data_IF_887426643764
#
_entry.id   IF_887426643764
#
_cell.length_a   1.000
_cell.length_b   1.000
_cell.length_c   1.000
_cell.angle_alpha   90.00
_cell.angle_beta   90.00
_cell.angle_gamma   90.00
#
_symmetry.space_group_name_H-M   'P 1'
#
loop_
_entity.id
_entity.type
_entity.pdbx_description
1 polymer ?
#
# COMPACT_ATOMS: atom_id res chain seq x y z
N UNK A 1 -36.34 -0.74 -39.05
CA UNK A 1 -38.11 -1.44 -39.22
C UNK A 1 -38.39 -1.66 -37.89
N UNK A 2 -39.09 -0.40 -37.20
CA UNK A 2 -40.28 -0.72 -36.86
C UNK A 2 -40.91 0.39 -36.00
N UNK A 3 -41.92 1.40 -36.22
CA UNK A 3 -41.89 2.42 -36.02
C UNK A 3 -43.57 2.20 -34.86
N UNK A 4 -43.56 3.03 -34.65
CA UNK A 4 -45.05 3.53 -33.95
C UNK A 4 -45.22 3.06 -32.44
N UNK A 5 -45.14 4.12 -31.14
CA UNK A 5 -46.79 4.91 -31.40
C UNK A 5 -47.81 4.06 -30.53
N UNK A 6 -47.58 4.73 -28.72
CA UNK A 6 -48.97 5.05 -28.18
C UNK A 6 -48.84 6.31 -27.45
N UNK A 7 -49.52 7.32 -27.80
CA UNK A 7 -49.94 8.05 -27.25
C UNK A 7 -50.69 7.67 -26.44
N UNK A 8 -50.44 8.47 -25.24
CA UNK A 8 -52.28 7.96 -23.92
C UNK A 8 -52.49 8.34 -22.19
N UNK A 9 -52.77 9.64 -22.40
CA UNK A 9 -53.08 9.79 -20.67
C UNK A 9 -53.02 9.13 -19.85
N UNK A 10 -52.66 9.96 -18.79
CA UNK A 10 -53.56 9.90 -17.40
C UNK A 10 -52.14 9.72 -16.06
N UNK A 11 -52.20 11.61 -15.88
CA UNK A 11 -52.24 12.08 -14.38
C UNK A 11 -52.76 11.12 -13.19
N UNK A 12 -51.75 10.34 -12.67
CA UNK A 12 -52.09 9.83 -11.19
C UNK A 12 -51.19 9.55 -10.63
N UNK A 13 -50.62 10.32 -9.91
CA UNK A 13 -49.60 9.62 -8.48
C UNK A 13 -50.06 8.75 -7.56
N UNK A 14 -49.67 7.87 -6.90
CA UNK A 14 -49.89 7.40 -5.42
C UNK A 14 -48.50 7.29 -5.32
N UNK A 15 -48.02 7.23 -4.18
CA UNK A 15 -46.83 7.20 -3.69
C UNK A 15 -46.40 5.30 -2.83
N UNK A 16 -44.91 5.18 -3.20
CA UNK A 16 -45.07 3.69 -2.96
C UNK A 16 -43.80 3.90 -2.59
N UNK A 17 -43.64 3.97 -1.05
CA UNK A 17 -42.35 4.09 -0.10
C UNK A 17 -41.10 3.27 -0.44
N UNK A 18 -40.20 3.93 -0.49
CA UNK A 18 -38.78 3.60 -1.39
C UNK A 18 -38.54 3.07 0.39
N UNK A 19 -38.30 1.70 0.31
CA UNK A 19 -37.19 1.34 1.57
C UNK A 19 -35.95 1.37 1.33
N UNK A 20 -35.41 2.40 1.35
CA UNK A 20 -33.98 2.81 1.56
C UNK A 20 -33.60 1.69 2.06
N UNK A 21 -32.95 0.60 1.39
CA UNK A 21 -31.76 -0.30 2.43
C UNK A 21 -30.53 0.53 2.63
N UNK A 22 -30.16 1.39 4.07
CA UNK A 22 -29.03 2.26 4.10
C UNK A 22 -28.09 0.87 4.46
N UNK A 23 -27.16 0.41 3.74
CA UNK A 23 -26.11 -0.51 4.24
C UNK A 23 -25.10 0.45 4.54
N UNK A 24 -25.23 0.79 5.44
CA UNK A 24 -24.14 1.51 6.55
C UNK A 24 -23.10 0.46 7.06
N UNK A 25 -22.24 -0.20 6.18
CA UNK A 25 -21.15 -0.81 6.58
C UNK A 25 -20.11 0.29 6.65
N UNK A 26 -19.62 0.72 7.52
CA UNK A 26 -18.93 1.80 8.06
C UNK A 26 -17.50 0.43 8.02
N UNK A 27 -16.81 0.61 6.80
CA UNK A 27 -15.91 -0.48 7.03
C UNK A 27 -14.85 0.28 7.80
N UNK A 28 -14.55 0.06 9.12
CA UNK A 28 -13.63 0.05 10.12
C UNK A 28 -12.05 0.60 9.46
N UNK A 29 -12.17 1.16 8.33
CA UNK A 29 -10.45 1.78 8.00
C UNK A 29 -10.33 2.98 8.71
N UNK A 30 -10.32 2.76 10.04
CA UNK A 30 -9.81 3.25 11.05
C UNK A 30 -8.45 3.68 10.40
N UNK A 31 -7.97 4.98 10.23
CA UNK A 31 -6.76 5.35 9.98
C UNK A 31 -5.45 5.54 11.10
N UNK A 32 -4.64 4.63 10.68
CA UNK A 32 -3.69 3.58 11.72
C UNK A 32 -2.35 4.13 11.75
N UNK A 33 -2.92 5.54 11.64
CA UNK A 33 -1.43 6.66 11.16
C UNK A 33 -0.67 6.64 12.02
N UNK A 34 -0.80 6.60 13.51
CA UNK A 34 0.09 6.35 14.86
C UNK A 34 0.77 4.99 15.28
N UNK A 35 0.62 4.02 14.56
CA UNK A 35 0.50 2.92 15.28
C UNK A 35 1.64 2.09 14.79
N UNK A 36 3.18 2.11 15.43
CA UNK A 36 4.11 1.86 14.93
C UNK A 36 4.56 0.80 14.11
N UNK A 37 5.56 0.19 14.04
CA UNK A 37 6.44 -0.76 12.48
C UNK A 37 5.24 -2.22 12.54
N UNK A 38 4.84 -2.46 11.65
CA UNK A 38 3.88 -3.23 11.70
C UNK A 38 4.42 -4.36 10.14
N UNK A 39 4.35 -5.57 10.02
CA UNK A 39 4.43 -6.15 8.50
C UNK A 39 3.82 -5.64 7.66
N UNK A 40 2.80 -5.48 7.65
CA UNK A 40 1.67 -5.19 6.34
C UNK A 40 1.82 -4.01 6.16
N UNK A 41 1.95 -3.08 7.12
CA UNK A 41 2.47 -1.67 7.19
C UNK A 41 3.79 -1.15 6.08
N UNK A 42 4.54 -1.93 6.58
CA UNK A 42 5.85 -1.91 6.02
C UNK A 42 6.00 -2.26 4.95
N UNK A 43 5.05 -3.29 4.36
CA UNK A 43 5.10 -3.95 3.28
C UNK A 43 4.74 -3.05 2.02
N UNK A 44 3.45 -2.23 2.81
CA UNK A 44 2.52 -1.24 1.79
C UNK A 44 3.43 -0.31 1.17
N UNK A 45 4.34 0.65 2.50
CA UNK A 45 5.05 1.59 1.92
C UNK A 45 6.16 1.59 1.77
N UNK A 46 7.04 0.10 1.88
CA UNK A 46 8.24 0.35 1.11
C UNK A 46 7.36 -0.29 -0.39
N UNK A 47 6.31 -0.89 -0.68
CA UNK A 47 5.49 -0.99 -2.49
C UNK A 47 5.70 0.83 -2.84
N UNK A 48 5.56 1.29 -2.04
CA UNK A 48 4.90 2.88 -2.74
C UNK A 48 6.11 3.57 -3.06
N UNK A 49 6.88 4.03 -1.50
CA UNK A 49 8.22 4.14 -2.18
C UNK A 49 9.29 3.57 -2.92
N UNK A 50 9.54 2.29 -3.04
CA UNK A 50 10.25 1.56 -4.47
C UNK A 50 9.42 1.34 -5.49
N UNK A 51 8.35 1.61 -5.74
CA UNK A 51 8.19 1.86 -7.03
C UNK A 51 8.19 3.83 -7.27
N UNK A 52 8.00 4.73 -6.46
CA UNK A 52 8.76 5.78 -6.58
C UNK A 52 9.98 6.29 -6.83
N UNK A 53 10.57 5.37 -6.40
CA UNK A 53 12.07 5.54 -6.34
C UNK A 53 12.95 4.80 -7.59
N UNK A 54 12.27 3.88 -8.27
CA UNK A 54 12.62 3.00 -9.34
C UNK A 54 12.05 3.95 -10.10
N UNK A 55 11.23 4.54 -10.41
CA UNK A 55 10.42 5.18 -11.41
C UNK A 55 11.21 6.64 -12.04
N UNK A 56 11.72 7.17 -10.36
CA UNK A 56 12.66 8.30 -10.29
C UNK A 56 14.40 7.80 -10.93
N UNK A 57 14.40 6.87 -10.81
CA UNK A 57 15.78 6.11 -11.88
C UNK A 57 15.55 5.80 -13.02
N UNK A 58 14.09 6.05 -13.83
CA UNK A 58 13.87 5.80 -15.03
C UNK A 58 13.99 4.09 -14.78
N UNK A 59 13.04 3.36 -14.47
CA UNK A 59 12.79 2.36 -14.39
C UNK A 59 11.32 2.21 -14.60
N UNK A 60 10.55 2.17 -15.66
CA UNK A 60 9.22 1.82 -15.81
C UNK A 60 8.81 0.97 -14.79
N UNK A 61 7.97 0.80 -13.94
CA UNK A 61 7.45 -0.26 -13.09
C UNK A 61 6.00 -0.81 -13.46
N UNK A 62 5.70 -2.05 -14.05
CA UNK A 62 4.49 -2.59 -14.19
C UNK A 62 3.55 -2.96 -13.26
N UNK A 63 4.02 -3.39 -12.34
CA UNK A 63 3.61 -3.44 -11.38
C UNK A 63 4.95 -4.07 -10.28
N UNK A 64 4.72 -3.56 -8.92
CA UNK A 64 5.42 -4.56 -7.50
C UNK A 64 4.90 -4.73 -6.78
N UNK A 65 4.69 -5.93 -5.95
CA UNK A 65 3.85 -6.11 -4.67
C UNK A 65 5.00 -7.00 -3.37
N UNK A 66 5.06 -6.29 -2.07
CA UNK A 66 5.75 -6.70 -1.10
C UNK A 66 5.30 -7.36 -0.33
N UNK A 67 5.95 -8.19 0.25
CA UNK A 67 5.16 -8.85 1.48
C UNK A 67 6.62 -8.52 3.03
N UNK A 68 6.23 -8.68 4.15
CA UNK A 68 6.52 -7.83 4.93
C UNK A 68 6.16 -9.57 6.31
N UNK A 69 7.75 -9.44 7.05
CA UNK A 69 7.81 -10.83 7.81
C UNK A 69 8.32 -9.51 9.18
N UNK A 70 7.74 -9.68 9.84
CA UNK A 70 7.96 -9.02 11.42
C UNK A 70 9.06 -10.00 11.78
N UNK A 71 10.17 -9.36 12.68
CA UNK A 71 11.13 -10.15 13.60
C UNK A 71 11.15 -9.73 14.91
N UNK A 72 10.23 -10.78 15.70
CA UNK A 72 9.84 -10.54 17.18
C UNK A 72 8.83 -12.03 17.41
N UNK A 73 9.09 -12.22 18.59
CA UNK A 73 8.18 -13.50 19.05
C UNK A 73 7.02 -13.34 19.16
N UNK A 74 5.97 -14.19 18.62
CA UNK A 74 4.50 -14.28 18.85
C UNK A 74 4.35 -14.73 19.92
N UNK A 75 4.55 -14.10 21.48
CA UNK A 75 3.87 -14.32 22.46
C UNK A 75 2.88 -14.14 22.47
N UNK A 76 1.70 -15.48 22.62
CA UNK A 76 0.17 -15.45 22.99
C UNK A 76 0.14 -15.31 24.41
N UNK A 77 -0.16 -14.14 24.61
CA UNK A 77 -0.39 -13.59 26.08
C UNK A 77 -0.43 -11.69 26.24
N UNK A 78 -1.13 -11.45 26.79
CA UNK A 78 -1.03 -9.90 27.39
C UNK A 78 -0.01 -8.83 27.00
N UNK A 79 1.10 -8.87 26.44
CA UNK A 79 1.89 -8.00 26.32
C UNK A 79 3.04 -8.37 24.98
N UNK A 80 2.41 -7.78 23.99
CA UNK A 80 2.91 -7.81 22.64
C UNK A 80 4.35 -6.28 22.88
N UNK A 81 5.16 -7.18 22.65
CA UNK A 81 6.45 -6.20 22.28
C UNK A 81 6.38 -5.68 20.83
N UNK A 82 6.89 -4.43 20.98
CA UNK A 82 6.64 -3.73 20.00
C UNK A 82 7.91 -4.13 19.16
N UNK A 83 7.24 -4.63 17.76
CA UNK A 83 8.30 -4.95 16.27
C UNK A 83 9.56 -3.68 16.22
N UNK A 84 10.11 -4.15 16.29
CA UNK A 84 11.60 -3.46 16.06
C UNK A 84 12.43 -3.29 14.35
N UNK A 85 11.99 -4.34 13.80
CA UNK A 85 12.21 -4.68 12.31
C UNK A 85 11.31 -5.30 11.66
N UNK A 86 11.07 -5.15 10.12
CA UNK A 86 10.36 -6.38 9.54
C UNK A 86 11.46 -6.10 8.18
N UNK A 87 11.73 -7.41 8.15
CA UNK A 87 11.86 -8.22 6.79
C UNK A 87 10.78 -7.49 5.46
N UNK A 88 11.29 -7.35 4.11
CA UNK A 88 10.36 -7.28 3.32
C UNK A 88 10.81 -7.86 2.07
N UNK A 89 10.04 -8.76 1.93
CA UNK A 89 10.62 -8.95 -0.11
C UNK A 89 9.45 -8.38 -1.09
N UNK A 90 10.16 -7.77 -1.94
CA UNK A 90 9.07 -7.30 -2.89
C UNK A 90 9.35 -8.12 -4.13
N UNK A 91 8.30 -8.19 -5.16
CA UNK A 91 8.43 -8.90 -6.33
C UNK A 91 7.88 -8.02 -7.49
N UNK A 92 8.20 -7.33 -8.93
CA UNK A 92 7.59 -7.12 -9.52
C UNK A 92 8.18 -7.36 -10.91
N UNK A 93 7.78 -6.51 -11.48
CA UNK A 93 8.01 -6.33 -13.32
C UNK A 93 8.17 -5.00 -13.75
N UNK A 94 9.12 -4.62 -14.42
CA UNK A 94 9.61 -3.46 -15.47
C UNK A 94 9.06 -3.32 -16.45
N UNK A 95 8.17 -2.11 -17.49
CA UNK A 95 7.94 -2.54 -18.43
C UNK A 95 8.84 -2.85 -20.00
N UNK A 96 9.94 -2.25 -19.36
CA UNK A 96 10.60 -2.84 -20.60
C UNK A 96 11.46 -4.43 -20.27
N UNK A 97 11.33 -5.07 -21.47
CA UNK A 97 11.19 -6.37 -21.66
C UNK A 97 10.93 -7.66 -20.69
N UNK A 98 9.64 -6.97 -19.48
CA UNK A 98 9.46 -7.89 -18.62
C UNK A 98 10.26 -8.15 -17.51
N UNK A 99 11.55 -7.27 -17.49
CA UNK A 99 12.75 -7.02 -16.41
C UNK A 99 12.15 -7.56 -14.93
N UNK A 100 12.88 -8.63 -14.16
CA UNK A 100 11.77 -9.08 -13.19
C UNK A 100 12.52 -7.62 -12.39
N UNK A 101 11.82 -7.26 -11.41
CA UNK A 101 12.00 -6.36 -10.29
C UNK A 101 12.38 -6.96 -8.78
N UNK A 102 13.54 -6.94 -8.20
CA UNK A 102 13.43 -7.04 -6.43
C UNK A 102 13.64 -6.18 -6.15
N UNK A 103 12.95 -6.08 -4.56
CA UNK A 103 13.66 -5.36 -3.72
C UNK A 103 13.15 -5.98 -2.44
N UNK A 104 14.27 -5.84 -1.71
CA UNK A 104 14.37 -6.68 -0.54
C UNK A 104 15.67 -6.00 0.59
N UNK A 105 14.61 -6.51 1.75
CA UNK A 105 15.85 -5.80 3.09
C UNK A 105 15.31 -5.63 4.33
N UNK A 106 15.82 -4.67 5.36
CA UNK A 106 15.16 -4.54 6.52
C UNK A 106 14.57 -3.56 6.47
N UNK A 107 13.10 -3.30 7.29
CA UNK A 107 12.79 -1.93 7.70
C UNK A 107 12.71 -1.74 9.15
N UNK A 108 12.95 -0.52 9.16
CA UNK A 108 13.29 -0.34 11.09
C UNK A 108 12.78 0.89 11.69
N UNK A 109 12.04 1.87 10.53
CA UNK A 109 10.91 2.49 10.92
C UNK A 109 10.14 2.69 9.54
N UNK A 110 9.16 3.90 9.45
CA UNK A 110 8.32 3.74 8.41
C UNK A 110 7.56 5.10 8.81
N UNK A 111 7.44 6.20 7.69
CA UNK A 111 5.77 6.74 7.91
C UNK A 111 4.96 6.84 6.85
N UNK A 112 3.41 6.24 7.34
CA UNK A 112 2.87 5.56 5.77
C UNK A 112 2.93 6.01 4.70
N UNK A 113 3.43 5.77 3.52
CA UNK A 113 2.93 6.01 2.06
C UNK A 113 4.46 7.01 1.88
N UNK A 114 5.32 7.48 2.63
CA UNK A 114 5.82 8.61 2.36
C UNK A 114 7.25 8.05 2.41
N UNK A 115 7.61 7.59 3.50
CA UNK A 115 9.06 6.99 3.94
C UNK A 115 9.14 5.92 4.42
N UNK A 116 10.57 5.00 4.26
CA UNK A 116 10.80 4.05 5.10
C UNK A 116 12.04 4.04 5.30
N UNK A 117 12.73 3.74 6.01
CA UNK A 117 14.09 3.68 6.97
C UNK A 117 14.50 2.27 7.43
N UNK A 118 15.63 2.29 7.23
CA UNK A 118 16.13 0.81 7.16
C UNK A 118 17.56 0.27 6.58
N UNK A 119 17.72 -0.55 5.96
CA UNK A 119 18.37 -1.00 4.84
C UNK A 119 17.93 -1.98 3.45
N UNK A 120 17.44 -1.35 2.43
CA UNK A 120 17.14 -1.92 1.33
C UNK A 120 18.10 -1.97 -0.24
N UNK A 121 17.64 -3.08 -0.46
CA UNK A 121 18.51 -3.33 -2.44
C UNK A 121 17.22 -2.96 -3.33
N UNK A 122 16.78 -2.73 -4.19
CA UNK A 122 16.68 -2.63 -5.35
C UNK A 122 17.66 -3.26 -6.51
N UNK A 123 17.07 -4.78 -6.87
CA UNK A 123 17.73 -5.39 -8.28
C UNK A 123 16.59 -4.94 -9.72
N UNK A 124 17.04 -5.32 -10.56
CA UNK A 124 16.52 -5.03 -12.23
C UNK A 124 17.00 -6.02 -13.08
N UNK A 125 16.82 -6.85 -13.39
CA UNK A 125 17.38 -8.21 -14.58
C UNK A 125 18.40 -8.38 -13.55
N UNK A 126 18.35 -9.01 -12.18
CA UNK A 126 19.71 -9.23 -11.07
C UNK A 126 20.89 -8.06 -10.96
N UNK A 127 20.50 -7.08 -11.56
CA UNK A 127 21.88 -6.09 -11.31
C UNK A 127 21.00 -5.56 -10.30
N UNK A 128 22.10 -4.66 -9.63
CA UNK A 128 21.37 -3.84 -8.69
C UNK A 128 21.28 -2.16 -8.77
N UNK A 129 19.66 -2.03 -8.86
CA UNK A 129 19.43 -0.31 -9.54
C UNK A 129 19.86 0.77 -8.00
N UNK A 130 19.78 0.13 -7.11
CA UNK A 130 19.68 0.93 -6.04
C UNK A 130 20.03 0.37 -4.85
N UNK A 131 20.93 0.75 -3.90
CA UNK A 131 21.11 0.47 -2.15
C UNK A 131 21.01 1.27 -1.49
N UNK A 132 19.91 1.73 -0.23
CA UNK A 132 19.42 2.92 0.27
C UNK A 132 19.44 2.47 1.70
N UNK A 133 19.69 3.43 2.83
CA UNK A 133 19.23 3.20 4.40
C UNK A 133 17.55 3.93 4.04
N UNK A 134 17.17 4.88 3.38
CA UNK A 134 16.29 5.86 3.37
C UNK A 134 15.92 5.83 2.02
N UNK A 135 14.36 5.78 1.86
CA UNK A 135 13.35 5.88 0.88
C UNK A 135 12.49 6.63 0.92
N UNK A 136 12.52 8.00 -0.06
CA UNK A 136 11.11 8.64 0.54
C UNK A 136 11.66 9.59 1.25
N UNK A 137 10.72 10.61 2.11
CA UNK A 137 10.76 11.75 2.78
C UNK A 137 10.50 11.34 3.77
N UNK A 138 11.43 11.23 5.05
CA UNK A 138 11.12 10.91 6.63
C UNK A 138 10.98 12.16 6.99
N UNK A 139 11.39 13.19 7.23
CA UNK A 139 11.71 14.32 7.89
C UNK A 139 13.03 14.76 8.62
N UNK A 140 13.07 15.52 9.73
CA UNK A 140 13.79 15.43 10.64
C UNK A 140 12.92 14.59 11.77
N UNK A 141 13.88 13.54 11.95
CA UNK A 141 13.74 13.06 13.21
C UNK A 141 13.72 14.33 14.52
N UNK A 142 11.91 15.31 14.83
CA UNK A 142 12.21 15.56 16.48
C UNK A 142 12.16 15.14 17.32
N UNK A 143 13.36 14.31 17.58
CA UNK A 143 13.11 14.04 19.50
C UNK A 143 12.73 14.94 20.06
N UNK A 144 11.44 15.35 20.82
CA UNK A 144 11.64 16.54 21.98
C UNK A 144 12.53 16.28 22.83
N UNK A 145 13.33 17.14 23.01
CA UNK A 145 14.55 17.30 23.98
C UNK A 145 13.39 17.33 25.21
#
# INVERSE_FOLDING_TARGET
>A
MRLLRHLGRGRVLPAAAAVSVVFAAATACEPQDEQGLTAVSAAYTTDEVATKALERGGIDVRWLSCTGNAKGDEVAGSSRKPIRAVDVDCRGTAEKHDAEIRVTGVVTYQRKGRCVRGDLTAKVAGRKAFHASLIGDCGPTSRPS
#
